data_IF_284114238033
#
_entry.id   IF_284114238033
#
_cell.length_a   1.000
_cell.length_b   1.000
_cell.length_c   1.000
_cell.angle_alpha   90.00
_cell.angle_beta   90.00
_cell.angle_gamma   90.00
#
_symmetry.space_group_name_H-M   'P 1'
#
loop_
_entity.id
_entity.type
_entity.pdbx_description
1 polymer ?
#
# COMPACT_ATOMS: atom_id res chain seq x y z
N UNK A 1 2.88 -12.70 -2.67
CA UNK A 1 1.72 -12.38 -2.59
C UNK A 1 1.61 -10.72 -2.60
N UNK A 2 1.22 -9.89 -3.05
CA UNK A 2 1.21 -8.30 -3.55
C UNK A 2 -0.10 -8.25 -2.98
N UNK A 3 -0.55 -7.46 -1.59
CA UNK A 3 -2.14 -7.50 -1.11
C UNK A 3 -2.36 -6.19 -1.17
N UNK A 4 -3.38 -5.82 -1.69
CA UNK A 4 -3.58 -3.66 -1.79
C UNK A 4 -4.69 -3.77 -0.51
N UNK A 5 -4.29 -3.19 0.58
CA UNK A 5 -5.69 -3.17 1.32
C UNK A 5 -5.94 -1.85 1.93
N UNK A 6 -7.10 -1.74 1.68
CA UNK A 6 -7.80 -0.07 1.84
C UNK A 6 -8.51 -0.16 3.04
N UNK A 7 -7.73 0.68 3.73
CA UNK A 7 -8.16 0.56 5.31
C UNK A 7 -9.53 1.47 5.26
N UNK A 8 -10.37 1.22 5.82
CA UNK A 8 -12.02 1.94 5.83
C UNK A 8 -12.79 1.78 4.49
N UNK A 9 -13.82 1.13 4.52
CA UNK A 9 -14.65 0.95 3.66
C UNK A 9 -15.07 1.28 2.12
N UNK A 10 -14.40 0.65 1.21
CA UNK A 10 -14.42 0.86 -0.28
C UNK A 10 -14.28 -0.57 -0.51
N UNK A 11 -15.60 -0.30 -1.52
CA UNK A 11 -15.99 -2.18 -1.92
C UNK A 11 -15.67 -2.08 -3.64
N UNK A 12 -14.98 -2.98 -4.23
CA UNK A 12 -14.65 -3.26 -5.41
C UNK A 12 -13.09 -3.05 -6.30
N UNK A 13 -12.60 -4.19 -5.80
CA UNK A 13 -11.36 -4.10 -6.68
C UNK A 13 -11.72 -4.80 -7.84
N UNK A 14 -11.38 -3.89 -8.94
CA UNK A 14 -11.93 -4.70 -9.94
C UNK A 14 -10.37 -4.65 -11.08
N UNK A 15 -9.91 -5.60 -10.82
CA UNK A 15 -9.02 -6.26 -11.54
C UNK A 15 -9.05 -6.46 -13.22
N UNK A 16 -8.85 -5.57 -14.24
CA UNK A 16 -8.90 -5.81 -15.46
C UNK A 16 -7.90 -5.65 -16.32
N UNK A 17 -7.56 -6.78 -17.42
CA UNK A 17 -6.50 -6.45 -18.30
C UNK A 17 -7.17 -5.84 -18.78
N UNK A 18 -6.06 -4.80 -19.13
CA UNK A 18 -5.53 -3.92 -20.28
C UNK A 18 -5.51 -4.43 -21.64
N UNK A 19 -6.10 -4.94 -22.33
CA UNK A 19 -5.80 -5.66 -24.31
C UNK A 19 -4.79 -6.28 -24.62
N UNK A 20 -3.70 -6.76 -22.94
CA UNK A 20 -2.53 -7.90 -22.96
C UNK A 20 -2.66 -8.41 -21.64
N UNK A 21 -1.80 -10.01 -21.77
CA UNK A 21 -1.84 -10.35 -20.75
C UNK A 21 -0.67 -10.09 -19.70
N UNK A 22 0.35 -8.88 -20.45
CA UNK A 22 0.98 -7.84 -19.64
C UNK A 22 0.92 -7.18 -18.52
N UNK A 23 -0.07 -6.17 -19.24
CA UNK A 23 -0.27 -4.84 -18.81
C UNK A 23 -1.40 -5.64 -17.34
N UNK A 24 -1.62 -5.24 -16.38
CA UNK A 24 -2.42 -5.13 -15.19
C UNK A 24 -3.09 -3.67 -14.75
N UNK A 25 -4.37 -3.66 -14.51
CA UNK A 25 -4.87 -2.38 -13.90
C UNK A 25 -5.73 -2.51 -12.88
N UNK A 26 -5.71 -2.14 -11.49
CA UNK A 26 -6.55 -2.20 -10.18
C UNK A 26 -7.20 -1.07 -10.22
N UNK A 27 -8.87 -0.93 -10.28
CA UNK A 27 -9.53 0.68 -9.91
C UNK A 27 -9.59 0.33 -8.42
N UNK A 28 -9.40 0.82 -7.89
CA UNK A 28 -9.95 1.25 -6.47
C UNK A 28 -11.33 2.35 -6.29
N UNK A 29 -12.27 2.23 -6.06
CA UNK A 29 -13.28 3.42 -5.67
C UNK A 29 -13.60 3.98 -4.63
N UNK A 30 -13.56 4.86 -4.29
CA UNK A 30 -13.81 5.62 -2.75
C UNK A 30 -15.27 5.86 -2.53
N UNK A 31 -16.16 4.83 -1.95
CA UNK A 31 -17.66 4.90 -1.42
C UNK A 31 -17.67 5.88 -0.10
N UNK A 32 -18.55 7.19 -0.24
CA UNK A 32 -19.06 7.89 1.13
C UNK A 32 -20.05 6.93 1.43
N UNK A 33 -20.05 6.07 2.07
CA UNK A 33 -21.48 5.70 3.46
C UNK A 33 -21.19 6.48 4.25
N UNK A 34 -22.00 7.50 4.58
CA UNK A 34 -22.62 8.53 5.66
C UNK A 34 -23.64 7.44 6.07
N UNK A 35 -22.95 6.70 7.13
CA UNK A 35 -24.36 6.20 8.41
C UNK A 35 -23.48 6.29 9.48
N UNK A 36 -22.74 7.20 10.23
CA UNK A 36 -22.68 6.71 12.18
C UNK A 36 -24.01 6.81 12.83
N UNK A 37 -24.27 5.75 13.04
CA UNK A 37 -25.40 5.12 14.19
C UNK A 37 -24.69 5.24 15.28
N UNK A 38 -24.48 6.06 16.33
CA UNK A 38 -24.07 6.45 17.26
C UNK A 38 -24.92 5.52 18.33
N UNK A 39 -24.67 4.00 18.98
CA UNK A 39 -25.25 3.25 19.94
C UNK A 39 -24.52 3.71 21.46
N UNK A 40 -25.31 4.47 21.96
CA UNK A 40 -24.84 4.80 23.13
C UNK A 40 -25.51 3.58 24.24
N UNK A 41 -25.10 2.83 24.85
CA UNK A 41 -25.22 1.68 25.97
C UNK A 41 -24.33 1.99 27.45
N UNK A 42 -24.48 2.51 27.83
CA UNK A 42 -24.10 2.92 29.33
C UNK A 42 -24.67 2.28 30.02
N UNK A 43 -24.18 0.80 30.48
CA UNK A 43 -25.06 0.34 32.05
C UNK A 43 -24.39 0.90 33.14
N UNK A 44 -24.72 1.42 34.14
CA UNK A 44 -24.30 1.79 35.51
C UNK A 44 -23.39 0.86 36.19
N UNK A 45 -22.11 0.94 36.88
CA UNK A 45 -21.76 -0.05 37.87
C UNK A 45 -21.73 0.90 39.00
N UNK A 46 -21.87 0.99 39.84
CA UNK A 46 -21.23 1.45 41.70
C UNK A 46 -20.14 0.88 41.78
N UNK A 47 -19.32 1.74 41.50
CA UNK A 47 -17.76 0.95 41.94
C UNK A 47 -17.25 2.03 42.73
N UNK A 48 -16.54 1.59 44.39
CA UNK A 48 -16.30 2.77 45.51
C UNK A 48 -14.90 3.23 45.26
N UNK A 49 -15.57 4.83 45.05
CA UNK A 49 -14.10 6.05 44.61
C UNK A 49 -12.96 6.06 45.24
N UNK A 50 -12.90 5.02 45.71
CA UNK A 50 -11.61 4.89 46.73
C UNK A 50 -10.44 4.27 45.14
N UNK A 51 -11.29 3.07 45.20
CA UNK A 51 -10.34 2.60 44.40
C UNK A 51 -10.78 2.10 42.82
N UNK A 52 -11.52 3.42 42.40
CA UNK A 52 -11.49 4.06 40.35
C UNK A 52 -10.37 4.89 40.82
N UNK A 53 -10.46 5.97 41.65
CA UNK A 53 -9.44 6.99 41.81
C UNK A 53 -7.91 6.20 41.59
N UNK A 54 -7.30 5.00 42.32
CA UNK A 54 -6.07 4.86 42.21
C UNK A 54 -5.72 3.87 41.11
N UNK A 55 -7.05 3.25 40.42
CA UNK A 55 -6.67 2.85 39.14
C UNK A 55 -6.45 3.42 37.94
N UNK A 56 -7.32 4.68 37.98
CA UNK A 56 -7.41 5.82 37.37
C UNK A 56 -6.38 6.81 36.79
N UNK A 57 -5.88 6.79 38.19
CA UNK A 57 -4.49 7.82 38.16
C UNK A 57 -3.19 6.56 37.73
N UNK A 58 -2.92 5.02 38.06
CA UNK A 58 -2.21 4.19 37.43
C UNK A 58 -2.56 3.74 35.64
N UNK A 59 -3.64 4.03 35.51
CA UNK A 59 -3.98 3.98 34.10
C UNK A 59 -3.79 4.84 33.24
N UNK A 60 -3.49 6.12 33.71
CA UNK A 60 -3.40 7.45 32.74
C UNK A 60 -1.64 7.33 32.93
N UNK A 61 -1.14 7.12 34.07
CA UNK A 61 0.11 7.21 34.03
C UNK A 61 0.51 5.91 32.79
N UNK A 62 0.37 5.08 33.03
CA UNK A 62 0.53 4.10 31.83
C UNK A 62 0.52 4.56 30.28
N UNK A 63 -0.53 5.12 30.50
CA UNK A 63 -1.16 5.67 28.86
C UNK A 63 -0.13 6.99 28.77
N UNK A 64 0.58 7.50 29.45
CA UNK A 64 1.46 8.52 28.87
C UNK A 64 2.76 7.70 28.86
N UNK A 65 3.02 6.82 29.17
CA UNK A 65 4.41 6.17 29.14
C UNK A 65 4.44 5.05 27.60
N UNK A 66 3.42 5.08 27.15
CA UNK A 66 3.76 4.32 25.78
C UNK A 66 3.73 5.40 24.24
N UNK A 67 3.98 6.79 24.66
CA UNK A 67 4.80 7.15 23.72
C UNK A 67 5.92 6.97 23.57
N UNK A 68 6.24 5.94 22.62
CA UNK A 68 6.96 5.55 22.02
C UNK A 68 7.53 6.26 20.46
N UNK A 69 8.35 7.18 21.01
CA UNK A 69 8.81 8.03 19.78
C UNK A 69 9.47 7.45 18.56
N UNK A 70 8.00 6.91 18.22
CA UNK A 70 7.89 6.43 16.68
C UNK A 70 9.04 7.41 15.87
N UNK A 71 10.32 6.38 15.11
CA UNK A 71 11.34 6.79 14.39
C UNK A 71 10.80 7.27 12.96
N UNK A 72 11.11 8.94 12.77
CA UNK A 72 9.75 9.04 11.65
C UNK A 72 11.00 10.36 10.78
N UNK A 73 11.34 9.69 9.69
CA UNK A 73 12.05 10.86 8.67
C UNK A 73 10.63 11.30 7.79
N UNK A 74 10.89 12.74 7.82
CA UNK A 74 9.86 13.57 6.45
C UNK A 74 10.10 14.61 6.41
N UNK A 75 9.85 14.52 4.99
CA UNK A 75 10.51 15.42 3.56
C UNK A 75 9.48 15.40 2.62
N UNK A 76 9.85 16.78 2.07
CA UNK A 76 9.23 17.11 0.60
C UNK A 76 10.32 15.95 -0.31
N UNK A 77 8.99 15.54 -1.24
CA UNK A 77 9.30 14.85 -2.27
C UNK A 77 10.74 15.20 -3.43
N UNK A 78 11.13 14.73 -3.83
CA UNK A 78 12.18 14.50 -5.08
C UNK A 78 12.38 13.56 -5.38
N UNK A 79 11.49 13.76 -6.86
CA UNK A 79 11.31 12.82 -8.00
C UNK A 79 12.15 11.56 -8.19
N UNK A 80 13.62 11.61 -8.56
CA UNK A 80 14.29 11.13 -8.72
C UNK A 80 15.08 10.12 -7.40
N UNK A 81 14.57 10.54 -6.05
CA UNK A 81 14.90 10.01 -5.38
C UNK A 81 14.84 8.45 -4.99
N UNK A 82 15.40 7.47 -4.60
CA UNK A 82 15.52 6.48 -4.47
C UNK A 82 14.33 6.14 -3.29
N UNK A 83 13.61 5.21 -3.26
CA UNK A 83 12.48 4.80 -1.98
C UNK A 83 12.56 3.23 -2.15
N UNK A 84 12.45 2.76 -0.79
CA UNK A 84 12.32 1.36 -0.85
C UNK A 84 11.62 1.03 0.26
N UNK A 85 10.80 -0.02 0.16
CA UNK A 85 10.02 -1.11 1.63
C UNK A 85 11.10 -2.74 1.32
N UNK A 86 11.36 -2.97 2.14
CA UNK A 86 12.52 -4.41 2.16
C UNK A 86 12.37 -5.33 3.28
N UNK A 87 11.75 -6.73 2.97
CA UNK A 87 12.20 -7.66 4.07
C UNK A 87 13.05 -8.94 3.37
N UNK A 88 13.22 -9.85 4.27
CA UNK A 88 14.09 -10.70 3.92
C UNK A 88 13.73 -11.97 2.56
N UNK A 89 12.23 -11.79 1.92
CA UNK A 89 11.49 -12.52 1.04
C UNK A 89 11.06 -11.41 -0.29
N UNK A 90 11.01 -10.36 0.12
CA UNK A 90 10.52 -9.42 -0.77
C UNK A 90 10.67 -8.07 -0.60
N UNK A 91 10.49 -7.26 -1.99
CA UNK A 91 10.75 -6.09 -1.90
C UNK A 91 10.04 -5.17 -2.70
N UNK A 92 9.70 -3.79 -2.40
CA UNK A 92 9.44 -2.86 -3.14
C UNK A 92 10.30 -1.81 -3.65
N UNK A 93 11.23 -1.58 -4.96
CA UNK A 93 12.17 -0.44 -4.96
C UNK A 93 11.38 0.11 -5.83
N UNK A 94 11.80 1.40 -5.78
CA UNK A 94 11.77 2.41 -6.84
C UNK A 94 11.76 4.01 -6.18
N UNK A 95 11.15 4.83 -6.64
CA UNK A 95 11.31 6.34 -6.35
C UNK A 95 10.38 7.36 -5.62
N UNK A 96 10.76 8.35 -5.13
CA UNK A 96 9.31 9.38 -4.59
C UNK A 96 8.29 9.74 -5.29
N UNK A 97 8.47 9.61 -6.59
CA UNK A 97 7.86 10.19 -7.30
C UNK A 97 6.08 9.19 -7.12
N UNK A 98 6.18 7.79 -6.65
CA UNK A 98 5.62 6.39 -6.83
C UNK A 98 5.68 5.65 -7.74
N UNK A 99 6.67 5.70 -8.55
CA UNK A 99 7.36 4.61 -9.81
C UNK A 99 7.63 3.41 -8.74
N UNK A 100 7.68 2.37 -9.13
CA UNK A 100 7.75 0.56 -8.30
C UNK A 100 8.06 -0.29 -8.96
N UNK A 101 8.81 -1.22 -8.94
CA UNK A 101 8.62 -2.42 -8.65
C UNK A 101 8.81 -3.20 -7.84
N UNK A 102 8.03 -4.31 -7.92
CA UNK A 102 7.91 -5.48 -6.49
C UNK A 102 8.52 -7.04 -6.64
N UNK A 103 9.18 -7.59 -5.76
CA UNK A 103 10.18 -8.64 -6.01
C UNK A 103 9.04 -9.43 -5.10
N UNK A 104 8.74 -10.94 -5.18
CA UNK A 104 8.61 -11.85 -3.77
C UNK A 104 10.07 -12.83 -4.29
N UNK A 105 10.80 -12.86 -3.48
CA UNK A 105 12.75 -13.42 -4.28
C UNK A 105 12.33 -14.63 -4.15
N UNK A 106 12.97 -14.94 -5.32
CA UNK A 106 13.96 -14.50 -6.35
C UNK A 106 13.38 -13.95 -7.71
N UNK A 107 11.63 -14.06 -7.58
CA UNK A 107 10.95 -13.28 -8.78
C UNK A 107 10.55 -12.37 -8.72
N UNK A 108 10.59 -11.60 -10.09
CA UNK A 108 10.05 -10.18 -9.87
C UNK A 108 8.13 -10.43 -10.37
N UNK A 109 7.93 -9.72 -9.78
CA UNK A 109 5.86 -9.77 -9.69
C UNK A 109 5.30 -8.66 -10.58
N UNK A 110 6.09 -7.33 -10.59
CA UNK A 110 5.67 -6.50 -11.35
C UNK A 110 6.70 -5.06 -11.56
N UNK A 111 6.59 -4.52 -12.75
CA UNK A 111 7.42 -2.98 -12.84
C UNK A 111 6.66 -2.08 -13.47
N UNK A 112 7.06 -1.01 -13.46
CA UNK A 112 6.07 0.63 -13.85
C UNK A 112 5.53 -0.27 -12.97
N UNK A 113 5.24 0.11 -11.87
CA UNK A 113 4.17 0.55 -11.08
C UNK A 113 3.45 2.09 -11.06
N UNK A 114 2.23 2.18 -11.08
CA UNK A 114 2.01 4.10 -11.03
C UNK A 114 0.61 4.34 -10.41
N UNK A 115 0.28 4.81 -9.99
CA UNK A 115 -1.14 5.74 -9.65
C UNK A 115 -1.42 6.48 -10.54
N UNK A 116 -2.64 6.76 -10.62
CA UNK A 116 -3.56 7.47 -11.55
C UNK A 116 -4.78 7.74 -10.79
N UNK A 117 -5.12 9.02 -10.30
CA UNK A 117 -6.29 9.76 -9.64
C UNK A 117 -7.22 10.08 -10.76
N UNK A 118 -8.78 9.43 -10.66
CA UNK A 118 -9.52 10.06 -11.82
C UNK A 118 -10.59 10.49 -10.93
N UNK A 119 -10.70 11.64 -11.09
CA UNK A 119 -11.51 12.98 -10.58
C UNK A 119 -11.98 13.92 -11.50
N UNK A 120 -13.65 14.49 -11.47
CA UNK A 120 -14.26 15.47 -12.10
C UNK A 120 -13.73 15.32 -14.16
N UNK A 121 -13.75 14.32 -14.51
CA UNK A 121 -13.65 13.23 -15.60
C UNK A 121 -12.23 13.42 -16.22
N UNK A 122 -11.38 14.44 -15.22
CA UNK A 122 -9.91 13.90 -15.12
C UNK A 122 -9.15 13.09 -15.00
N UNK A 123 -7.89 12.68 -15.51
CA UNK A 123 -7.06 11.66 -15.02
C UNK A 123 -5.90 12.57 -14.66
N UNK A 124 -5.65 12.46 -13.19
CA UNK A 124 -4.29 13.19 -12.93
C UNK A 124 -3.19 11.75 -12.56
N UNK A 125 -1.78 11.92 -13.30
CA UNK A 125 -0.63 11.37 -12.26
C UNK A 125 -0.47 11.55 -11.89
N UNK A 126 -0.25 10.35 -10.35
CA UNK A 126 0.23 10.81 -8.99
C UNK A 126 1.46 11.25 -8.74
N UNK A 127 2.50 11.21 -9.82
CA UNK A 127 4.14 11.89 -10.16
C UNK A 127 3.80 13.26 -9.85
N UNK A 128 2.80 13.21 -10.32
CA UNK A 128 2.13 15.26 -10.71
C UNK A 128 1.85 15.56 -9.32
N UNK A 129 1.62 15.24 -8.01
CA UNK A 129 0.81 15.07 -6.80
C UNK A 129 1.35 14.51 -5.92
N UNK A 130 2.41 14.29 -6.08
CA UNK A 130 3.54 14.09 -4.84
C UNK A 130 3.66 14.91 -4.20
N UNK A 131 3.97 15.33 -2.40
CA UNK A 131 4.29 15.97 -1.78
C UNK A 131 5.25 15.67 -1.10
N UNK A 132 4.88 14.41 -0.08
CA UNK A 132 5.74 14.53 0.93
C UNK A 132 5.96 13.08 1.17
N UNK A 133 6.82 12.41 1.03
CA UNK A 133 7.37 11.57 1.91
C UNK A 133 7.47 11.10 2.88
N UNK A 134 7.21 10.19 4.35
CA UNK A 134 7.64 9.73 5.49
C UNK A 134 8.25 8.09 5.41
N UNK A 135 9.08 8.32 6.14
CA UNK A 135 9.98 6.92 6.19
C UNK A 135 9.75 6.35 7.82
N UNK A 136 9.47 5.29 8.20
CA UNK A 136 9.39 4.57 9.30
C UNK A 136 10.60 2.90 9.02
N UNK A 137 11.08 2.85 10.28
CA UNK A 137 11.59 1.67 10.11
C UNK A 137 10.67 0.50 9.95
N UNK A 138 9.48 0.56 9.77
CA UNK A 138 8.44 -0.32 9.06
C UNK A 138 7.75 0.34 7.96
N UNK A 139 7.71 1.11 7.46
CA UNK A 139 7.20 1.20 5.98
C UNK A 139 7.71 2.87 5.92
N UNK A 140 7.04 2.72 3.93
CA UNK A 140 7.26 4.05 3.71
C UNK A 140 6.32 4.67 3.07
N UNK A 141 5.58 5.76 3.12
CA UNK A 141 4.61 6.43 3.03
C UNK A 141 5.17 7.67 1.52
N UNK A 142 4.29 7.85 0.80
CA UNK A 142 3.74 8.62 -0.26
C UNK A 142 2.68 9.46 -0.24
N UNK A 143 2.61 11.01 0.54
CA UNK A 143 1.37 11.96 0.23
C UNK A 143 1.61 12.93 -1.42
N UNK A 144 0.08 12.34 -1.60
CA UNK A 144 -0.34 12.73 -3.08
C UNK A 144 -1.46 13.81 -2.34
N UNK A 145 -1.39 14.99 -2.90
CA UNK A 145 -2.22 16.10 -2.38
C UNK A 145 -2.60 17.08 -3.60
N UNK A 146 -4.15 16.31 -4.30
CA UNK A 146 -5.17 17.37 -5.43
C UNK A 146 -5.89 18.71 -4.64
N UNK A 147 -6.75 18.98 -5.57
CA UNK A 147 -7.26 20.73 -5.20
C UNK A 147 -8.27 20.07 -3.69
N UNK A 148 -8.84 18.82 -4.28
CA UNK A 148 -9.92 18.20 -3.55
C UNK A 148 -9.81 17.08 -2.38
N UNK A 149 -8.50 16.28 -2.81
CA UNK A 149 -8.17 14.76 -2.05
C UNK A 149 -7.17 14.99 -2.12
N UNK A 150 -6.67 13.97 -1.03
CA UNK A 150 -5.49 13.18 -0.26
C UNK A 150 -5.28 11.97 -0.34
N UNK A 151 -4.18 11.31 -1.30
CA UNK A 151 -3.81 10.13 -1.07
C UNK A 151 -2.76 9.54 -0.06
N UNK A 152 -2.91 8.73 0.64
CA UNK A 152 -1.60 8.42 1.00
C UNK A 152 -1.56 6.90 0.61
N UNK A 153 -0.35 6.77 -0.04
CA UNK A 153 0.34 5.78 -0.33
C UNK A 153 1.19 4.89 0.70
N UNK A 154 0.90 3.92 1.35
CA UNK A 154 2.15 3.21 2.48
C UNK A 154 2.65 1.90 1.76
N UNK A 155 3.63 1.69 1.69
CA UNK A 155 4.75 0.76 1.14
C UNK A 155 5.29 -0.35 2.73
N UNK A 156 4.46 -1.24 2.57
CA UNK A 156 4.88 -1.85 3.82
C UNK A 156 5.31 -3.84 3.10
N UNK A 157 6.60 -4.31 4.00
CA UNK A 157 7.05 -5.28 3.60
C UNK A 157 7.31 -6.23 4.61
N UNK A 158 6.46 -7.35 4.66
CA UNK A 158 6.99 -7.83 6.60
C UNK A 158 8.46 -8.63 6.32
N UNK A 159 8.76 -8.62 7.54
CA UNK A 159 10.19 -8.89 7.52
C UNK A 159 10.60 -9.78 6.83
N UNK A 160 9.47 -11.54 7.27
CA UNK A 160 9.78 -13.09 7.24
C UNK A 160 8.93 -13.27 5.97
N UNK A 161 7.79 -12.69 5.31
CA UNK A 161 6.66 -12.93 4.72
C UNK A 161 7.13 -13.01 3.38
N UNK A 162 6.42 -14.26 2.66
CA UNK A 162 6.55 -13.78 0.63
C UNK A 162 5.71 -12.86 0.40
N UNK A 163 5.95 -11.46 0.33
CA UNK A 163 4.50 -10.36 -0.18
C UNK A 163 4.94 -9.25 0.41
N UNK A 164 4.08 -8.14 -0.36
CA UNK A 164 4.08 -6.50 0.31
C UNK A 164 3.04 -6.12 -0.20
N UNK A 165 2.81 -5.40 0.89
CA UNK A 165 1.37 -4.61 1.30
C UNK A 165 1.19 -3.25 0.55
N UNK A 166 0.77 -2.83 -0.32
CA UNK A 166 0.50 -1.10 -0.69
C UNK A 166 -1.20 -0.81 0.05
N UNK A 167 -1.00 0.05 0.61
CA UNK A 167 -2.58 0.68 1.40
C UNK A 167 -2.33 1.59 0.73
N UNK A 168 -3.19 1.63 0.59
CA UNK A 168 -3.93 3.46 0.02
C UNK A 168 -4.86 3.76 0.42
N UNK A 169 -4.65 5.27 1.62
CA UNK A 169 -5.65 5.43 2.10
C UNK A 169 -6.07 7.09 1.30
N UNK A 170 -7.59 6.88 1.46
CA UNK A 170 -8.00 8.17 0.74
C UNK A 170 -9.20 9.07 1.32
N UNK A 171 -8.87 10.46 1.53
CA UNK A 171 -9.05 11.93 1.97
C UNK A 171 -10.09 11.98 0.82
N UNK A 172 -11.16 12.38 0.73
CA UNK A 172 -11.89 13.20 -0.47
C UNK A 172 -12.93 13.69 0.01
N UNK A 173 -13.15 14.92 -0.88
CA UNK A 173 -14.34 15.45 -0.14
C UNK A 173 -15.67 15.08 -1.98
N UNK A 174 -15.20 14.71 -2.47
CA UNK A 174 -15.51 14.08 -4.08
C UNK A 174 -15.85 12.58 -3.83
N UNK A 175 -16.33 12.30 -5.00
CA UNK A 175 -15.99 11.06 -6.03
C UNK A 175 -14.46 10.99 -6.67
N UNK A 176 -13.53 9.83 -6.17
CA UNK A 176 -12.23 9.60 -6.08
C UNK A 176 -12.17 7.71 -7.06
N UNK A 177 -11.89 8.09 -7.82
CA UNK A 177 -11.32 6.53 -8.61
C UNK A 177 -9.47 6.74 -8.58
N UNK A 178 -9.04 5.49 -7.92
CA UNK A 178 -7.30 5.32 -7.72
C UNK A 178 -7.03 4.14 -8.70
N UNK A 179 -6.50 4.24 -9.33
CA UNK A 179 -6.26 3.07 -10.39
C UNK A 179 -4.76 3.17 -9.86
N UNK A 180 -4.31 1.76 -9.47
CA UNK A 180 -2.92 1.25 -9.50
C UNK A 180 -2.90 0.78 -10.98
N UNK A 181 -1.69 0.89 -11.99
CA UNK A 181 -1.18 0.67 -13.10
C UNK A 181 0.03 -0.42 -13.33
N UNK A 182 0.14 -0.86 -13.76
CA UNK A 182 1.33 -1.81 -13.84
C UNK A 182 1.92 -2.97 -14.77
N UNK A 183 3.09 -3.16 -15.19
CA UNK A 183 3.36 -4.30 -16.11
C UNK A 183 3.26 -5.89 -15.27
N UNK A 184 3.03 -7.08 -15.41
CA UNK A 184 3.58 -8.04 -14.80
C UNK A 184 5.12 -8.86 -14.99
N UNK A 185 6.04 -8.39 -14.13
CA UNK A 185 6.97 -8.74 -15.06
C UNK A 185 7.33 -9.72 -14.06
N UNK A 186 8.10 -10.91 -14.50
CA UNK A 186 8.15 -12.72 -13.92
C UNK A 186 9.68 -13.03 -14.04
N UNK A 187 10.74 -11.82 -14.34
CA UNK A 187 11.50 -11.80 -14.57
C UNK A 187 12.12 -12.50 -13.27
N UNK A 188 13.29 -13.33 -13.27
CA UNK A 188 13.91 -13.84 -11.93
C UNK A 188 15.47 -13.03 -11.58
N UNK A 189 15.37 -12.55 -10.12
CA UNK A 189 16.61 -12.00 -9.81
C UNK A 189 18.02 -12.65 -9.86
N UNK A 190 19.32 -11.61 -10.16
CA UNK A 190 20.30 -12.36 -10.26
C UNK A 190 20.83 -13.19 -9.32
N UNK A 191 21.44 -14.56 -9.10
CA UNK A 191 22.05 -14.92 -10.82
C UNK A 191 20.93 -16.05 -11.33
N UNK A 192 19.90 -16.38 -10.43
CA UNK A 192 18.79 -17.48 -11.52
C UNK A 192 18.20 -17.09 -12.60
N UNK A 193 18.44 -15.72 -13.35
CA UNK A 193 18.15 -15.47 -14.57
C UNK A 193 19.29 -16.09 -15.65
N UNK A 194 20.77 -16.41 -14.87
CA UNK A 194 21.86 -17.15 -15.60
C UNK A 194 21.50 -18.50 -16.13
N UNK A 195 21.87 -18.80 -17.42
CA UNK A 195 21.52 -20.28 -18.09
C UNK A 195 20.25 -20.65 -18.76
N UNK A 196 19.96 -18.75 -20.02
CA UNK A 196 18.85 -19.51 -21.02
C UNK A 196 17.59 -19.92 -20.12
N UNK A 197 16.93 -19.13 -19.35
CA UNK A 197 15.58 -19.10 -18.78
C UNK A 197 14.36 -19.32 -20.03
N UNK A 198 13.34 -19.70 -19.99
CA UNK A 198 12.50 -19.46 -20.67
C UNK A 198 10.99 -19.31 -19.26
N UNK A 199 10.02 -18.59 -19.73
CA UNK A 199 8.57 -18.22 -19.31
C UNK A 199 7.57 -18.30 -20.31
N UNK A 200 6.65 -19.39 -20.43
CA UNK A 200 5.77 -19.38 -20.99
C UNK A 200 4.09 -19.49 -20.29
N UNK A 201 3.09 -18.43 -20.74
CA UNK A 201 1.50 -18.76 -20.43
C UNK A 201 1.33 -20.10 -20.66
N UNK A 202 0.71 -21.02 -20.07
CA UNK A 202 0.18 -22.24 -20.22
C UNK A 202 -1.39 -22.00 -20.02
N UNK A 203 -2.35 -21.82 -21.03
CA UNK A 203 -3.52 -21.38 -20.97
C UNK A 203 -4.68 -22.57 -20.49
N UNK A 204 -3.92 -24.02 -20.25
CA UNK A 204 -5.03 -24.82 -19.60
C UNK A 204 -5.18 -24.97 -18.07
N UNK A 205 -3.53 -25.03 -17.71
CA UNK A 205 -3.32 -24.32 -16.38
C UNK A 205 -3.44 -22.83 -15.71
N UNK A 206 -3.70 -22.27 -16.68
CA UNK A 206 -3.96 -20.79 -16.32
C UNK A 206 -2.50 -20.71 -15.56
N UNK A 207 -1.20 -20.66 -15.60
CA UNK A 207 -0.65 -20.59 -14.62
C UNK A 207 0.97 -20.37 -15.65
N UNK A 208 1.50 -19.40 -15.15
CA UNK A 208 3.13 -19.67 -15.79
C UNK A 208 3.57 -20.75 -15.35
N UNK A 209 4.28 -20.87 -16.60
CA UNK A 209 5.49 -22.15 -16.44
C UNK A 209 6.76 -21.13 -16.78
N UNK A 210 7.76 -21.83 -15.97
CA UNK A 210 8.97 -21.70 -15.93
C UNK A 210 10.03 -22.40 -15.73
N UNK A 211 11.06 -22.57 -17.17
CA UNK A 211 12.00 -23.49 -17.18
C UNK A 211 13.22 -23.28 -17.69
N UNK A 212 14.30 -24.17 -18.22
CA UNK A 212 15.78 -23.71 -18.78
C UNK A 212 15.72 -24.78 -20.01
N UNK A 213 16.46 -23.86 -21.17
CA UNK A 213 16.56 -24.62 -22.15
C UNK A 213 18.21 -25.41 -21.92
N UNK A 214 17.64 -26.97 -22.27
CA UNK A 214 18.55 -27.74 -22.03
C UNK A 214 19.39 -28.20 -22.68
#
# INVERSE_FOLDING_TARGET
MLEFATTFNSTAVVCAPRGSLEDGSIMIRSSQNTSMRRLHCFRLIRISSVFVGIALVLSLARAAAEQSTSLKLSRPVRSWEFLAAVGTRAGIFGNEAGNFEAWVYPLKILRDFDLRFHTDGRILPAESLARTVTVRPESCSILYAGDTFQVRETLFVPVHEFGAVIIIEVETAQALEVEASFHRDFQLEWPAALGGTYLNWEPELRAFYLGEEQ
#
